data_IF_757265882071
#
_entry.id   IF_757265882071
#
_cell.length_a   1.000
_cell.length_b   1.000
_cell.length_c   1.000
_cell.angle_alpha   90.00
_cell.angle_beta   90.00
_cell.angle_gamma   90.00
#
_symmetry.space_group_name_H-M   'P 1'
#
loop_
_entity.id
_entity.type
_entity.pdbx_description
1 polymer ?
#
# COMPACT_ATOMS: atom_id res chain seq x y z
N UNK A 1 3.25 -4.45 1.71
CA UNK A 1 2.64 -3.41 1.43
C UNK A 1 0.99 -3.09 0.51
N UNK A 2 1.83 -4.10 -0.51
CA UNK A 2 0.09 -4.13 -1.39
C UNK A 2 -1.34 -4.88 -0.46
N UNK A 3 -0.35 -5.79 0.54
CA UNK A 3 -1.84 -6.14 1.40
C UNK A 3 -2.62 -5.67 2.12
N UNK A 4 -1.94 -4.20 2.59
CA UNK A 4 -3.12 -3.42 3.56
C UNK A 4 -4.15 -2.54 2.52
N UNK A 5 -3.39 -2.21 1.51
CA UNK A 5 -4.32 -1.20 0.19
C UNK A 5 -5.51 -2.10 0.08
N UNK A 6 -4.97 -3.75 -0.11
CA UNK A 6 -6.11 -4.46 -0.73
C UNK A 6 -7.41 -4.63 0.43
N UNK A 7 -7.14 -4.95 1.97
CA UNK A 7 -7.56 -4.96 2.88
C UNK A 7 -8.83 -3.90 2.56
N UNK A 8 -8.22 -2.38 2.52
CA UNK A 8 -8.94 -1.04 2.99
C UNK A 8 -9.31 -0.77 1.95
N UNK A 9 -9.15 -1.54 0.44
CA UNK A 9 -10.81 -2.04 -0.59
C UNK A 9 -11.70 -3.06 -0.31
N UNK A 10 -11.26 -4.05 0.20
CA UNK A 10 -12.42 -5.21 0.09
C UNK A 10 -13.31 -5.15 1.26
N UNK A 11 -12.73 -5.16 2.44
CA UNK A 11 -13.06 -4.42 3.30
C UNK A 11 -14.44 -3.56 3.93
N UNK A 12 -15.58 -3.17 4.00
CA UNK A 12 -16.46 -1.87 4.45
C UNK A 12 -16.22 -1.28 5.65
N UNK A 13 -15.69 -2.26 6.31
CA UNK A 13 -15.28 -2.14 8.33
C UNK A 13 -14.17 -2.42 8.17
N UNK A 14 -13.15 -1.47 9.33
CA UNK A 14 -11.69 -1.57 9.70
C UNK A 14 -11.90 -2.70 11.23
N UNK A 15 -11.40 -3.70 11.07
CA UNK A 15 -11.20 -4.20 12.50
C UNK A 15 -9.69 -4.67 12.70
N UNK A 16 -9.40 -4.30 13.79
CA UNK A 16 -7.68 -4.44 14.29
C UNK A 16 -7.30 -6.05 14.34
N UNK A 17 -8.34 -6.98 14.64
CA UNK A 17 -7.45 -7.90 14.70
C UNK A 17 -7.93 -8.75 13.45
N UNK A 18 -8.69 -8.41 12.69
CA UNK A 18 -8.63 -8.73 11.19
C UNK A 18 -7.49 -8.46 10.34
N UNK A 19 -7.56 -7.21 10.54
CA UNK A 19 -6.35 -6.35 9.91
C UNK A 19 -5.10 -7.10 10.33
N UNK A 20 -4.72 -7.51 11.89
CA UNK A 20 -3.65 -7.92 12.27
C UNK A 20 -3.33 -9.72 11.44
N UNK A 21 -4.07 -10.16 11.54
CA UNK A 21 -4.23 -11.52 11.14
C UNK A 21 -3.87 -11.82 9.37
N UNK A 22 -5.01 -11.10 8.68
CA UNK A 22 -4.62 -10.79 7.43
C UNK A 22 -3.42 -10.18 6.38
N UNK A 23 -3.11 -9.22 7.19
CA UNK A 23 -1.90 -8.26 6.36
C UNK A 23 -0.63 -8.74 7.55
N UNK A 24 -0.32 -8.99 8.47
CA UNK A 24 0.65 -8.52 8.88
C UNK A 24 0.91 -10.36 9.00
N UNK A 25 -0.24 -11.36 9.31
CA UNK A 25 0.38 -13.07 9.47
C UNK A 25 1.21 -13.14 10.53
N UNK A 26 2.08 -12.94 11.23
CA UNK A 26 3.22 -13.37 11.89
C UNK A 26 3.23 -12.72 13.07
N UNK A 27 2.48 -13.81 14.41
CA UNK A 27 2.49 -13.69 15.16
C UNK A 27 3.31 -12.81 16.00
N UNK A 28 4.73 -12.54 15.77
CA UNK A 28 5.64 -11.83 16.71
C UNK A 28 5.57 -10.36 16.11
N UNK A 29 5.31 -9.76 14.89
CA UNK A 29 4.92 -9.12 13.67
C UNK A 29 3.53 -8.30 14.53
N UNK A 30 2.56 -9.13 15.03
CA UNK A 30 1.39 -8.72 15.63
C UNK A 30 1.39 -8.25 16.46
N UNK A 31 2.26 -8.70 17.41
CA UNK A 31 2.55 -8.44 19.31
C UNK A 31 3.46 -7.28 19.15
N UNK A 32 4.70 -6.96 18.52
CA UNK A 32 5.36 -5.54 17.99
C UNK A 32 4.23 -4.76 17.34
N UNK A 33 3.50 -4.51 16.99
CA UNK A 33 2.04 -3.76 16.28
C UNK A 33 1.67 -3.80 17.24
N UNK A 34 0.98 -4.10 18.37
CA UNK A 34 -0.01 -4.06 19.54
C UNK A 34 0.88 -3.41 21.02
N UNK A 35 1.67 -3.67 20.45
CA UNK A 35 3.32 -2.96 22.14
C UNK A 35 3.48 -1.60 21.17
N UNK A 36 3.65 -1.36 19.87
CA UNK A 36 3.50 0.03 19.60
C UNK A 36 2.58 0.86 19.11
N UNK A 37 1.12 0.44 19.38
CA UNK A 37 0.07 0.93 19.40
C UNK A 37 -0.72 1.27 20.60
N UNK A 38 0.00 0.74 21.64
CA UNK A 38 -0.20 0.92 23.04
C UNK A 38 0.73 2.49 23.61
N UNK A 39 1.94 1.90 23.17
CA UNK A 39 3.32 3.19 23.64
C UNK A 39 2.52 4.37 23.20
N UNK A 40 2.09 4.38 21.81
CA UNK A 40 1.43 5.45 21.16
C UNK A 40 0.27 6.26 21.78
N UNK A 41 -0.53 5.40 21.53
CA UNK A 41 -1.78 5.67 23.09
C UNK A 41 -1.26 6.74 24.17
N UNK A 42 -0.59 6.69 24.81
CA UNK A 42 -0.07 6.42 25.97
C UNK A 42 1.07 7.57 26.10
N UNK A 43 1.71 7.64 24.88
CA UNK A 43 2.69 9.12 24.76
C UNK A 43 1.65 10.10 24.31
N UNK A 44 0.66 10.18 22.72
CA UNK A 44 -0.09 11.07 22.48
C UNK A 44 -1.38 11.50 23.42
N UNK A 45 -1.39 10.58 24.34
CA UNK A 45 -2.93 10.55 25.00
C UNK A 45 -3.99 10.66 24.25
N UNK A 46 -3.99 9.84 23.36
CA UNK A 46 -5.00 9.30 22.16
C UNK A 46 -5.57 8.24 22.11
N UNK A 47 -6.79 7.98 21.96
CA UNK A 47 -7.48 6.20 22.11
C UNK A 47 -7.47 6.37 20.56
N UNK A 48 -6.65 5.14 20.07
CA UNK A 48 -6.85 4.38 18.23
C UNK A 48 -8.53 3.62 18.64
N UNK A 49 -9.43 4.32 18.22
CA UNK A 49 -9.81 2.89 17.53
C UNK A 49 -10.05 1.70 16.81
N UNK A 50 -10.58 0.76 17.43
CA UNK A 50 -9.90 -0.95 17.06
C UNK A 50 -10.64 -0.86 15.97
N UNK A 51 -11.90 -0.24 15.69
CA UNK A 51 -12.74 -0.37 14.80
C UNK A 51 -13.36 0.98 13.79
N UNK A 52 -13.17 0.99 12.89
CA UNK A 52 -14.24 2.08 11.96
C UNK A 52 -14.65 1.91 10.84
N UNK A 53 -15.37 2.35 10.46
CA UNK A 53 -16.21 2.62 8.89
C UNK A 53 -14.77 3.05 7.85
N UNK A 54 -14.57 1.81 6.83
CA UNK A 54 -13.60 2.70 5.65
C UNK A 54 -14.28 3.86 5.23
N UNK A 55 -13.39 5.20 4.50
CA UNK A 55 -13.77 5.85 4.08
C UNK A 55 -13.27 5.19 2.21
N UNK A 56 -13.82 4.53 1.26
CA UNK A 56 -13.64 4.69 -0.03
C UNK A 56 -12.70 5.77 -0.53
N UNK A 57 -13.16 6.91 -0.47
CA UNK A 57 -12.39 8.01 -1.03
C UNK A 57 -11.28 8.68 -0.48
N UNK A 58 -10.87 8.35 0.88
CA UNK A 58 -10.29 8.50 1.51
C UNK A 58 -8.28 7.39 1.40
N UNK A 59 -9.41 6.03 0.88
CA UNK A 59 -8.24 4.54 0.76
C UNK A 59 -8.09 5.08 -1.18
N UNK A 60 -9.22 5.34 -1.93
CA UNK A 60 -8.61 5.96 -3.17
C UNK A 60 -7.61 6.99 -3.10
N UNK A 61 -7.92 8.16 -2.61
CA UNK A 61 -6.72 9.00 -2.44
C UNK A 61 -5.75 8.28 -2.02
N UNK A 62 -5.38 8.06 -0.80
CA UNK A 62 -3.93 7.42 -0.58
C UNK A 62 -3.31 6.52 -1.26
N UNK A 63 -4.08 5.60 -2.15
CA UNK A 63 -3.97 4.77 -2.74
C UNK A 63 -3.20 5.41 -4.23
N UNK A 64 -3.73 6.65 -4.45
CA UNK A 64 -2.85 7.24 -5.57
C UNK A 64 -1.19 7.78 -5.40
N UNK A 65 -0.95 7.55 -3.72
CA UNK A 65 0.35 8.24 -3.07
C UNK A 65 1.02 7.01 -3.53
N UNK A 66 0.72 6.12 -3.24
CA UNK A 66 2.04 4.57 -3.15
C UNK A 66 2.06 4.00 -4.44
N UNK A 67 1.17 4.85 -5.71
CA UNK A 67 1.38 3.74 -7.26
C UNK A 67 2.52 4.57 -7.74
N UNK A 68 3.18 5.66 -7.47
CA UNK A 68 3.49 6.53 -8.54
C UNK A 68 5.10 6.37 -8.68
N UNK A 69 5.83 5.26 -7.60
CA UNK A 69 7.30 4.85 -7.69
C UNK A 69 7.39 3.55 -8.02
N UNK A 70 8.07 3.24 -9.23
CA UNK A 70 8.43 1.84 -9.58
C UNK A 70 9.91 1.66 -9.29
N UNK A 71 10.23 1.18 -8.80
CA UNK A 71 11.81 1.41 -8.19
C UNK A 71 12.82 0.03 -8.99
N UNK A 72 13.77 0.36 -10.01
CA UNK A 72 14.39 -0.63 -11.22
C UNK A 72 15.57 -0.64 -10.06
N UNK A 73 16.37 -1.59 -10.62
CA UNK A 73 17.35 -1.58 -9.75
C UNK A 73 18.51 -0.68 -9.66
N UNK A 74 18.76 -0.42 -8.45
CA UNK A 74 19.73 0.92 -7.85
C UNK A 74 19.77 1.95 -9.37
N UNK A 75 19.49 1.91 -10.25
CA UNK A 75 19.80 2.42 -11.73
C UNK A 75 19.24 3.45 -12.35
N UNK A 76 17.58 3.68 -11.85
CA UNK A 76 16.33 4.52 -12.36
C UNK A 76 15.42 4.30 -11.42
N UNK A 77 14.39 5.16 -11.12
CA UNK A 77 13.36 5.63 -10.27
C UNK A 77 12.64 5.79 -11.60
N UNK A 78 11.47 5.26 -12.04
CA UNK A 78 10.28 5.66 -12.57
C UNK A 78 9.29 6.35 -11.89
N UNK A 79 9.05 7.65 -12.08
CA UNK A 79 8.07 8.17 -11.43
C UNK A 79 6.43 8.09 -12.62
N UNK A 80 5.94 7.70 -11.77
CA UNK A 80 4.38 7.27 -13.31
C UNK A 80 3.33 7.90 -12.06
N UNK A 81 2.96 9.20 -13.18
CA UNK A 81 1.93 10.00 -12.45
C UNK A 81 0.98 10.03 -13.36
N UNK A 82 0.51 9.15 -14.31
CA UNK A 82 -0.53 8.63 -15.05
C UNK A 82 -1.43 7.30 -14.70
N UNK A 83 -2.31 7.31 -15.74
CA UNK A 83 -2.60 5.32 -16.07
C UNK A 83 -1.54 4.60 -16.44
N UNK A 84 -1.89 3.22 -15.35
CA UNK A 84 -0.72 2.42 -15.31
C UNK A 84 -1.14 1.23 -16.30
N UNK A 85 -2.60 1.51 -17.20
CA UNK A 85 -2.97 1.08 -18.36
C UNK A 85 -1.59 1.19 -19.78
N UNK A 86 -0.93 2.21 -19.45
CA UNK A 86 -0.03 2.88 -20.89
C UNK A 86 1.26 1.67 -20.22
N UNK A 87 1.67 1.33 -18.94
CA UNK A 87 2.49 0.26 -18.91
C UNK A 87 2.36 -0.91 -18.89
N UNK A 88 3.29 -1.37 -19.73
CA UNK A 88 3.32 -3.44 -19.82
C UNK A 88 4.51 -3.64 -19.41
N UNK A 89 4.31 -4.25 -18.73
CA UNK A 89 5.71 -5.32 -17.95
C UNK A 89 5.73 -7.09 -18.88
N UNK A 90 7.04 -7.00 -18.92
CA UNK A 90 7.29 -8.04 -19.25
C UNK A 90 8.75 -9.00 -18.99
N UNK A 91 9.27 -9.90 -19.59
CA UNK A 91 10.51 -10.93 -19.21
C UNK A 91 11.18 -11.31 -20.64
N UNK A 92 12.42 -11.09 -21.04
CA UNK A 92 13.56 -11.62 -22.11
C UNK A 92 14.49 -11.74 -21.69
N UNK A 93 15.42 -12.58 -22.68
CA UNK A 93 16.60 -12.87 -22.54
C UNK A 93 17.49 -12.40 -21.94
N UNK A 94 17.57 -10.82 -21.61
CA UNK A 94 17.77 -10.05 -21.05
C UNK A 94 17.27 -9.53 -19.72
N UNK A 95 15.82 -9.97 -19.21
CA UNK A 95 15.87 -10.15 -18.03
C UNK A 95 14.21 -9.19 -17.99
N UNK A 96 13.55 -8.69 -16.57
CA UNK A 96 12.54 -7.76 -16.71
C UNK A 96 12.33 -6.47 -17.32
N UNK A 97 11.37 -6.20 -17.54
CA UNK A 97 11.21 -4.84 -19.03
C UNK A 97 10.07 -4.46 -18.51
N UNK A 98 10.13 -2.58 -18.54
CA UNK A 98 9.03 -1.93 -18.27
C UNK A 98 8.78 -1.38 -20.08
N UNK A 99 7.54 -1.44 -20.26
CA UNK A 99 7.15 -0.37 -21.85
C UNK A 99 6.34 0.62 -21.45
N UNK A 100 6.36 1.52 -21.65
CA UNK A 100 5.81 2.63 -21.98
C UNK A 100 4.97 3.07 -23.06
N UNK A 101 3.41 3.11 -22.91
CA UNK A 101 2.88 3.68 -24.19
C UNK A 101 2.48 5.12 -23.76
N UNK A 102 2.33 5.75 -24.67
CA UNK A 102 1.92 7.36 -24.81
C UNK A 102 1.08 7.65 -26.70
N UNK A 103 0.54 8.68 -26.37
CA UNK A 103 -0.58 9.25 -27.52
C UNK A 103 0.06 10.35 -27.95
N UNK A 104 0.61 11.31 -27.17
CA UNK A 104 0.64 12.49 -27.77
C UNK A 104 2.40 13.07 -27.01
N UNK A 105 3.28 13.16 -27.47
CA UNK A 105 4.50 13.90 -26.82
C UNK A 105 4.14 15.81 -26.90
N UNK A 106 4.86 15.82 -25.42
CA UNK A 106 5.04 17.64 -25.15
C UNK A 106 6.09 17.95 -24.67
#
# INVERSE_FOLDING_TARGET
>A
MNKSINFFKEKEKFDFDEFANEVLEDKNVIESFSNFKSDYENEMQVSISEDFAINESAVKKQSRGFKSVIKLDKNFHIYVHGDRKKIETGQDEKGKYYRLYFDEEK
#
